data_IF_836160007989
#
_entry.id   IF_836160007989
#
_cell.length_a   1.000
_cell.length_b   1.000
_cell.length_c   1.000
_cell.angle_alpha   90.00
_cell.angle_beta   90.00
_cell.angle_gamma   90.00
#
_symmetry.space_group_name_H-M   'P 1'
#
loop_
_entity.id
_entity.type
_entity.pdbx_description
1 polymer ?
#
# COMPACT_ATOMS: atom_id res chain seq x y z
N UNK A 1 -21.35 -28.38 -3.37
CA UNK A 1 -21.64 -27.27 -2.44
C UNK A 1 -21.28 -25.57 -3.00
N UNK A 2 -22.29 -25.03 -3.14
CA UNK A 2 -22.27 -23.65 -4.15
C UNK A 2 -21.66 -22.66 -3.24
N UNK A 3 -20.30 -21.93 -3.09
CA UNK A 3 -19.90 -21.07 -2.63
C UNK A 3 -20.89 -19.60 -2.89
N UNK A 4 -21.91 -18.94 -2.18
CA UNK A 4 -22.07 -17.30 -2.38
C UNK A 4 -21.12 -16.37 -2.89
N UNK A 5 -21.27 -16.18 -4.63
CA UNK A 5 -20.48 -15.17 -5.27
C UNK A 5 -21.34 -13.72 -4.07
N UNK A 6 -20.09 -13.00 -3.53
CA UNK A 6 -20.01 -11.76 -3.48
C UNK A 6 -21.14 -11.46 -4.58
N UNK A 7 -22.01 -10.73 -3.99
CA UNK A 7 -22.97 -9.87 -5.23
C UNK A 7 -22.46 -8.74 -5.37
N UNK A 8 -21.52 -8.20 -4.92
CA UNK A 8 -20.88 -6.65 -5.06
C UNK A 8 -19.47 -7.26 -5.96
N UNK A 9 -18.53 -8.02 -6.01
CA UNK A 9 -17.80 -8.56 -6.85
C UNK A 9 -17.36 -9.47 -7.44
N UNK A 10 -16.84 -9.16 -8.62
CA UNK A 10 -17.03 -10.20 -10.17
C UNK A 10 -16.00 -11.56 -9.78
N UNK A 11 -15.10 -11.66 -8.81
CA UNK A 11 -13.91 -12.44 -8.56
C UNK A 11 -14.73 -12.48 -6.45
N UNK A 12 -14.00 -13.65 -6.32
CA UNK A 12 -14.19 -13.79 -4.87
C UNK A 12 -12.40 -13.49 -3.84
N UNK A 13 -11.59 -13.41 -4.89
CA UNK A 13 -10.49 -13.22 -4.44
C UNK A 13 -9.18 -14.15 -3.80
N UNK A 14 -10.02 -15.64 -3.82
CA UNK A 14 -9.13 -16.21 -3.33
C UNK A 14 -7.96 -16.80 -3.52
N UNK A 15 -8.05 -17.35 -4.96
CA UNK A 15 -6.64 -17.46 -6.07
C UNK A 15 -5.77 -16.43 -5.92
N UNK A 16 -5.89 -15.08 -5.56
CA UNK A 16 -4.60 -14.44 -5.82
C UNK A 16 -4.20 -14.01 -4.43
N UNK A 17 -5.50 -13.99 -3.26
CA UNK A 17 -4.60 -14.18 -1.88
C UNK A 17 -3.81 -15.45 -1.68
N UNK A 18 -4.05 -16.75 -2.16
CA UNK A 18 -3.34 -18.03 -1.87
C UNK A 18 -2.01 -17.62 -3.24
N UNK A 19 -1.79 -17.09 -3.96
CA UNK A 19 -0.25 -16.75 -5.11
C UNK A 19 0.22 -16.29 -4.16
N UNK A 20 -0.55 -14.96 -4.03
CA UNK A 20 0.12 -13.91 -3.07
C UNK A 20 0.93 -14.10 -2.16
N UNK A 21 0.48 -15.08 -0.92
CA UNK A 21 0.80 -15.52 0.10
C UNK A 21 2.17 -16.68 -0.38
N UNK A 22 1.88 -17.47 -1.21
CA UNK A 22 2.59 -18.45 -1.86
C UNK A 22 4.01 -17.42 -2.53
N UNK A 23 3.95 -16.66 -3.24
CA UNK A 23 5.13 -16.03 -3.70
C UNK A 23 6.01 -15.35 -2.98
N UNK A 24 5.70 -14.54 -1.54
CA UNK A 24 5.87 -13.79 -0.86
C UNK A 24 6.03 -14.15 0.90
N UNK A 25 5.71 -15.68 0.98
CA UNK A 25 6.38 -16.44 1.99
C UNK A 25 5.66 -15.20 3.35
N UNK A 26 6.61 -16.13 4.49
CA UNK A 26 6.44 -15.05 5.50
C UNK A 26 7.00 -13.99 5.52
N UNK A 27 6.86 -12.98 5.37
CA UNK A 27 8.49 -11.54 5.10
C UNK A 27 7.11 -10.55 5.47
N UNK A 28 7.83 -10.02 6.34
CA UNK A 28 7.60 -8.38 7.15
C UNK A 28 7.80 -7.17 6.13
N UNK A 29 6.77 -6.30 5.91
CA UNK A 29 6.86 -5.16 5.45
C UNK A 29 8.50 -5.03 5.54
N UNK A 30 9.07 -4.98 6.89
CA UNK A 30 9.95 -4.21 7.43
C UNK A 30 11.67 -4.75 6.66
N UNK A 31 11.65 -5.96 5.99
CA UNK A 31 12.43 -7.04 5.75
C UNK A 31 12.53 -6.70 3.69
N UNK A 32 11.75 -5.60 3.55
CA UNK A 32 12.16 -6.01 2.09
C UNK A 32 13.61 -5.44 1.88
N UNK A 33 14.27 -5.92 0.63
CA UNK A 33 15.46 -5.44 0.38
C UNK A 33 15.69 -3.77 0.47
N UNK A 34 14.87 -3.25 -0.21
CA UNK A 34 15.08 -2.29 -0.90
C UNK A 34 13.62 -1.39 0.13
N UNK A 35 13.82 -0.09 -0.10
CA UNK A 35 12.43 0.66 0.50
C UNK A 35 11.20 0.76 -0.32
N UNK A 36 10.12 0.30 0.13
CA UNK A 36 9.18 0.06 -0.93
C UNK A 36 7.95 1.10 -0.01
N UNK A 37 6.64 1.39 -1.55
CA UNK A 37 5.85 2.07 -0.85
C UNK A 37 4.80 1.79 -1.22
N UNK A 38 3.65 1.25 -0.79
CA UNK A 38 2.52 0.43 -1.10
C UNK A 38 1.35 1.28 -0.67
N UNK A 39 0.51 2.03 -1.79
CA UNK A 39 -0.64 2.74 -1.87
C UNK A 39 -2.37 1.93 -1.32
N UNK A 40 -2.71 2.03 -0.65
CA UNK A 40 -4.36 1.39 -0.32
C UNK A 40 -5.33 2.52 0.18
N UNK A 41 -7.01 2.58 0.06
CA UNK A 41 -7.55 3.24 0.46
C UNK A 41 -8.70 2.67 1.67
N UNK A 42 -8.40 3.31 2.94
CA UNK A 42 -9.45 2.23 4.23
C UNK A 42 -10.75 2.43 3.67
N UNK A 43 -11.91 2.11 3.39
CA UNK A 43 -13.22 2.39 3.24
C UNK A 43 -14.01 2.66 4.60
N UNK A 44 -13.45 2.08 5.43
CA UNK A 44 -13.96 2.32 6.77
C UNK A 44 -13.34 3.97 7.68
N UNK A 45 -12.34 4.45 7.32
CA UNK A 45 -11.71 5.35 7.83
C UNK A 45 -11.99 6.78 6.56
N UNK A 46 -12.32 6.20 5.16
CA UNK A 46 -12.46 6.90 3.79
C UNK A 46 -11.21 7.88 4.17
N UNK A 47 -10.06 7.01 4.57
CA UNK A 47 -8.66 7.52 4.18
C UNK A 47 -7.91 6.96 3.12
N UNK A 48 -6.77 7.73 2.49
CA UNK A 48 -5.59 6.69 1.33
C UNK A 48 -4.80 6.22 2.77
N UNK A 49 -3.75 4.82 2.96
CA UNK A 49 -3.21 4.30 3.96
C UNK A 49 -2.29 3.82 2.98
N UNK A 50 -1.09 4.51 3.08
CA UNK A 50 0.43 3.92 2.50
C UNK A 50 1.10 3.33 3.35
N UNK A 51 1.24 2.06 3.10
CA UNK A 51 2.51 1.08 3.94
C UNK A 51 3.64 1.72 3.12
N UNK A 52 4.82 1.53 3.74
CA UNK A 52 6.13 2.01 3.74
C UNK A 52 7.45 1.46 4.33
N UNK A 53 8.26 0.98 3.64
CA UNK A 53 9.27 0.12 4.67
C UNK A 53 9.93 1.09 5.75
N UNK A 54 10.49 2.40 5.13
CA UNK A 54 10.65 3.81 5.89
C UNK A 54 9.86 3.87 7.30
N UNK A 55 8.61 3.30 7.07
CA UNK A 55 7.58 4.00 8.54
C UNK A 55 7.85 2.95 9.56
N UNK A 56 7.64 1.18 8.64
CA UNK A 56 7.68 0.15 9.48
C UNK A 56 8.89 0.39 10.43
N UNK A 57 9.48 0.44 9.51
CA UNK A 57 11.58 0.36 10.39
C UNK A 57 11.74 0.94 11.45
N UNK A 58 10.83 2.70 11.17
CA UNK A 58 10.73 3.32 12.44
C UNK A 58 10.33 2.87 13.60
N UNK A 59 8.51 2.33 13.31
CA UNK A 59 8.13 1.81 14.28
C UNK A 59 7.71 0.39 14.61
N UNK A 60 8.65 -0.29 15.31
CA UNK A 60 8.22 -1.87 15.41
C UNK A 60 7.30 -2.31 15.67
N UNK A 61 6.19 -1.43 16.27
CA UNK A 61 4.72 -1.43 16.15
C UNK A 61 3.80 -1.37 15.43
N UNK A 62 4.50 -1.06 14.28
CA UNK A 62 4.01 -1.12 12.67
C UNK A 62 4.19 -2.15 11.45
N UNK A 63 4.39 -3.63 12.29
CA UNK A 63 5.02 -4.37 11.00
C UNK A 63 3.70 -5.44 10.62
N UNK A 64 3.14 -4.66 9.44
CA UNK A 64 2.28 -5.52 8.53
C UNK A 64 3.16 -6.92 7.69
N UNK A 65 2.15 -7.71 7.78
CA UNK A 65 2.92 -8.77 6.29
C UNK A 65 2.61 -7.84 4.73
N UNK A 66 3.84 -8.24 4.47
CA UNK A 66 4.16 -7.90 3.12
C UNK A 66 2.74 -8.02 2.17
N UNK A 67 2.44 -9.44 2.12
CA UNK A 67 1.20 -10.20 1.89
C UNK A 67 0.15 -9.48 1.74
N UNK A 68 -0.52 -9.11 3.20
CA UNK A 68 -1.63 -8.34 3.32
C UNK A 68 -1.88 -6.49 2.64
N UNK A 69 0.05 -6.14 2.85
CA UNK A 69 -0.15 -4.95 1.95
C UNK A 69 -0.38 -5.27 0.45
N UNK A 70 0.35 -6.46 0.02
CA UNK A 70 -0.37 -6.45 -1.66
C UNK A 70 -1.36 -6.86 -1.78
N UNK A 71 -2.36 -7.86 -1.39
CA UNK A 71 -3.65 -8.26 -1.27
C UNK A 71 -4.24 -6.77 -1.43
N UNK A 72 -4.55 -6.05 -0.42
CA UNK A 72 -4.74 -4.37 -0.09
C UNK A 72 -4.85 -3.66 -1.34
N UNK A 73 -3.49 -3.71 -2.17
CA UNK A 73 -3.39 -2.58 -2.83
C UNK A 73 -3.72 -2.67 -4.19
N UNK A 74 -4.36 -4.09 -4.38
CA UNK A 74 -4.92 -4.97 -5.51
C UNK A 74 -6.19 -5.26 -5.76
N UNK A 75 -7.16 -5.04 -4.45
CA UNK A 75 -8.40 -5.08 -4.30
C UNK A 75 -8.98 -4.04 -5.05
N UNK A 76 -9.16 -4.14 -6.63
CA UNK A 76 -9.88 -3.47 -7.13
C UNK A 76 -11.16 -3.26 -7.03
N UNK A 77 -12.32 -2.20 -7.04
CA UNK A 77 -13.66 -2.10 -6.23
C UNK A 77 -14.04 -2.60 -7.93
N UNK A 78 -15.29 -3.30 -7.94
CA UNK A 78 -16.06 -4.25 -8.73
C UNK A 78 -15.17 -5.66 -9.12
N UNK A 79 -14.21 -5.42 -9.29
CA UNK A 79 -13.41 -6.80 -9.65
C UNK A 79 -12.83 -7.85 -8.30
N UNK A 80 -12.78 -7.17 -7.70
CA UNK A 80 -12.16 -8.34 -6.22
C UNK A 80 -13.01 -7.36 -5.07
N UNK A 81 -12.84 -8.54 -3.79
CA UNK A 81 -13.87 -7.78 -2.56
C UNK A 81 -12.77 -7.12 -1.99
N UNK A 82 -12.83 -6.14 -0.98
CA UNK A 82 -12.22 -5.26 -0.05
C UNK A 82 -11.07 -6.46 0.69
N UNK A 83 -10.57 -5.85 1.20
CA UNK A 83 -9.29 -6.83 2.03
C UNK A 83 -9.58 -6.28 3.66
N UNK A 84 -9.76 -7.48 4.51
CA UNK A 84 -9.87 -6.85 5.65
C UNK A 84 -8.45 -7.82 6.27
N UNK A 85 -7.65 -7.06 7.22
CA UNK A 85 -7.06 -7.44 8.09
C UNK A 85 -6.55 -6.83 9.83
N UNK A 86 -6.00 -7.41 10.88
CA UNK A 86 -5.65 -6.66 12.04
C UNK A 86 -4.35 -6.77 12.36
N UNK A 87 -3.70 -5.97 12.71
CA UNK A 87 -2.62 -5.66 13.15
C UNK A 87 -2.48 -5.31 14.99
N UNK A 88 -1.76 -6.43 15.90
CA UNK A 88 -1.69 -6.03 17.04
C UNK A 88 -0.48 -5.30 16.96
N UNK A 89 -0.61 -4.15 18.00
CA UNK A 89 0.76 -3.44 18.00
C UNK A 89 0.61 -3.21 19.79
N UNK A 90 1.98 -2.76 20.37
CA UNK A 90 1.47 -2.50 22.01
C UNK A 90 0.63 -1.53 22.41
N UNK A 91 0.44 -0.77 21.49
CA UNK A 91 -0.84 0.35 21.43
C UNK A 91 -2.41 -0.39 21.61
N UNK A 92 -2.08 -1.35 21.02
CA UNK A 92 -3.71 -2.19 20.48
C UNK A 92 -3.70 -2.81 19.20
N UNK A 93 -5.33 -2.93 19.02
CA UNK A 93 -5.32 -3.87 17.52
C UNK A 93 -5.69 -2.64 16.64
N UNK A 94 -5.04 -2.49 15.41
CA UNK A 94 -5.61 -1.85 14.22
C UNK A 94 -6.06 -2.55 13.48
N UNK A 95 -7.51 -2.19 13.16
CA UNK A 95 -8.12 -2.99 12.06
C UNK A 95 -7.93 -2.36 10.77
N UNK A 96 -7.49 -2.75 9.64
CA UNK A 96 -7.65 -2.35 7.84
C UNK A 96 -8.63 -2.77 7.08
N UNK A 97 -9.50 -1.71 6.32
CA UNK A 97 -10.43 -2.53 5.81
C UNK A 97 -9.68 -1.83 4.24
N UNK A 98 -9.52 -2.48 3.44
CA UNK A 98 -8.54 -1.84 2.34
C UNK A 98 -9.35 -2.26 1.40
N UNK A 99 -8.84 -1.37 0.07
CA UNK A 99 -9.42 -1.46 -1.33
C UNK A 99 -8.17 -1.19 -1.66
N UNK A 100 -7.83 -1.23 -3.36
CA UNK A 100 -7.35 -1.04 -4.46
C UNK A 100 -6.18 1.13 -4.30
N UNK A 101 -4.58 0.57 -4.51
CA UNK A 101 -4.22 1.75 -4.24
C UNK A 101 -4.33 3.12 -5.05
N UNK A 102 -5.38 2.45 -6.51
CA UNK A 102 -5.62 3.83 -7.25
C UNK A 102 -6.88 4.51 -6.75
N UNK A 103 -7.61 4.11 -5.81
CA UNK A 103 -8.72 4.95 -5.03
C UNK A 103 -7.59 6.03 -4.28
N UNK A 104 -6.74 5.63 -3.71
CA UNK A 104 -5.72 6.67 -2.61
C UNK A 104 -5.15 7.06 -3.46
N UNK A 105 -4.02 6.65 -4.91
CA UNK A 105 -3.21 7.27 -5.56
C UNK A 105 -3.14 6.56 -6.61
N UNK A 106 -3.34 7.40 -7.92
CA UNK A 106 -3.26 6.72 -9.31
C UNK A 106 -2.16 6.77 -10.01
N UNK A 107 -1.67 7.45 -9.38
CA UNK A 107 0.29 7.72 -9.89
C UNK A 107 1.04 7.80 -8.22
N UNK A 108 1.59 6.76 -8.26
CA UNK A 108 2.57 6.20 -7.11
C UNK A 108 3.54 6.89 -6.78
N UNK A 109 4.01 7.53 -8.08
CA UNK A 109 5.14 8.68 -8.19
C UNK A 109 5.51 9.41 -7.55
N UNK A 110 4.62 10.32 -7.17
CA UNK A 110 4.48 11.62 -6.47
C UNK A 110 4.30 11.32 -5.10
N UNK A 111 2.91 10.16 -4.73
CA UNK A 111 3.24 9.49 -3.54
C UNK A 111 4.28 9.47 -2.79
N UNK A 112 5.46 8.81 -3.47
CA UNK A 112 6.90 8.12 -3.17
C UNK A 112 7.87 9.45 -2.84
N UNK A 113 8.03 10.05 -4.07
CA UNK A 113 9.00 11.73 -3.83
C UNK A 113 8.69 12.50 -2.07
N UNK A 114 7.26 12.37 -2.45
CA UNK A 114 6.50 13.23 -0.84
C UNK A 114 6.89 12.24 0.48
N UNK A 115 6.95 10.65 0.50
CA UNK A 115 6.91 10.03 1.55
C UNK A 115 9.09 10.14 1.33
N UNK A 116 9.77 9.92 0.31
CA UNK A 116 11.10 10.22 0.74
C UNK A 116 11.51 11.64 1.31
N UNK A 117 10.92 12.75 0.32
CA UNK A 117 10.86 13.97 1.32
C UNK A 117 10.46 14.35 2.82
N UNK A 118 9.40 13.67 3.26
CA UNK A 118 9.12 13.72 4.72
C UNK A 118 10.68 13.01 5.53
N UNK A 119 10.89 11.65 5.01
CA UNK A 119 12.12 11.02 5.86
C UNK A 119 13.38 11.79 5.33
N UNK A 120 13.65 12.61 4.50
CA UNK A 120 14.93 13.26 4.32
C UNK A 120 14.42 15.14 5.45
N UNK A 121 13.62 15.42 5.54
CA UNK A 121 13.25 16.22 6.32
C UNK A 121 13.44 15.73 8.20
N UNK A 122 12.96 14.92 8.38
CA UNK A 122 12.57 14.33 10.17
C UNK A 122 13.99 14.05 10.24
N UNK A 123 15.70 13.48 9.34
CA UNK A 123 16.59 13.04 9.73
C UNK A 123 17.09 14.13 10.12
N UNK A 124 17.09 15.52 9.58
CA UNK A 124 18.16 16.68 9.88
C UNK A 124 17.43 17.49 10.44
N UNK A 125 16.53 16.94 11.33
CA UNK A 125 16.20 18.01 13.14
C UNK A 125 15.35 19.51 12.52
N UNK A 126 14.97 19.96 11.59
CA UNK A 126 14.88 21.03 11.50
C UNK A 126 13.71 20.67 10.81
N UNK A 127 12.48 22.14 11.19
CA UNK A 127 11.22 21.74 10.12
C UNK A 127 11.62 22.70 8.58
N UNK A 128 12.46 22.23 8.04
CA UNK A 128 12.92 22.49 6.74
C UNK A 128 12.19 22.34 5.28
N UNK A 129 10.92 22.85 5.42
CA UNK A 129 9.87 23.71 4.35
C UNK A 129 11.24 23.64 3.12
N UNK A 130 12.40 23.03 2.71
CA UNK A 130 13.04 23.04 1.93
C UNK A 130 12.47 22.92 0.84
N UNK A 131 12.60 23.75 -0.37
CA UNK A 131 12.32 23.23 -1.89
C UNK A 131 12.66 21.81 -1.94
N UNK A 132 12.01 21.11 -2.51
CA UNK A 132 12.64 19.96 -2.89
C UNK A 132 13.73 20.00 -4.28
N UNK A 133 15.09 20.17 -3.82
CA UNK A 133 16.20 19.86 -4.96
C UNK A 133 15.54 18.60 -6.01
N UNK A 134 14.74 18.62 -6.84
CA UNK A 134 13.94 17.64 -7.97
C UNK A 134 15.38 17.18 -8.33
N UNK A 135 16.83 18.18 -8.74
CA UNK A 135 17.97 18.02 -9.71
C UNK A 135 18.64 16.57 -8.68
N UNK A 136 17.89 16.46 -7.73
CA UNK A 136 19.18 15.07 -7.03
C UNK A 136 18.27 14.07 -7.36
N UNK A 137 16.59 14.22 -7.73
CA UNK A 137 16.18 12.46 -7.79
C UNK A 137 16.16 12.39 -9.46
N UNK A 138 16.71 10.86 -9.40
CA UNK A 138 16.08 10.35 -10.71
C UNK A 138 14.94 9.18 -10.49
N UNK A 139 14.01 9.46 -11.39
CA UNK A 139 12.81 8.96 -11.51
C UNK A 139 12.60 8.01 -12.69
N UNK A 140 12.16 7.03 -12.72
CA UNK A 140 11.68 5.92 -13.77
C UNK A 140 9.99 5.75 -13.81
N UNK A 141 9.06 6.07 -13.87
CA UNK A 141 7.75 5.52 -14.38
C UNK A 141 7.34 4.87 -14.99
N UNK A 142 6.68 4.05 -14.79
CA UNK A 142 6.29 3.15 -15.59
C UNK A 142 4.37 2.72 -15.67
N UNK A 143 3.86 3.43 -16.92
CA UNK A 143 2.48 3.13 -16.86
C UNK A 143 2.13 1.82 -17.32
N UNK A 144 0.74 1.15 -17.21
CA UNK A 144 0.18 0.42 -17.71
C UNK A 144 -0.49 0.57 -19.06
N UNK A 145 -0.28 1.61 -19.73
CA UNK A 145 -1.34 2.44 -20.68
C UNK A 145 -2.61 3.12 -20.70
N UNK A 146 -3.11 3.74 -21.68
CA UNK A 146 -4.25 4.33 -21.60
C UNK A 146 -5.18 4.35 -23.17
N UNK A 147 -6.66 3.63 -22.84
CA UNK A 147 -7.33 3.47 -24.02
C UNK A 147 -7.59 5.21 -24.57
N UNK A 148 -6.98 5.10 -25.86
CA UNK A 148 -8.28 6.09 -26.74
C UNK A 148 -9.46 6.27 -27.13
N UNK A 149 -10.15 7.07 -26.74
CA UNK A 149 -10.98 7.43 -26.72
C UNK A 149 -11.50 7.80 -28.02
N UNK A 150 -12.49 7.02 -28.74
CA UNK A 150 -12.64 7.52 -30.04
C UNK A 150 -13.70 8.41 -30.06
#
# INVERSE_FOLDING_TARGET
>A
MGRKRSILSQCDGDYQHNKIMEMLVVKFLHQTLTDVIIPTFDIRLLQPISFSTLKAKRNASKVSWLSDNCIGTSAAPYYLPPYYFELHTSTGTKKFNLVDGVVAANIPTVLAICDVKKEISQNKGSPCLNSIDFSKFLVFFLGTGSSKRD
#
